data_IF_879201158078
#
_entry.id   IF_879201158078
#
_cell.length_a   1.000
_cell.length_b   1.000
_cell.length_c   1.000
_cell.angle_alpha   90.00
_cell.angle_beta   90.00
_cell.angle_gamma   90.00
#
_symmetry.space_group_name_H-M   'P 1'
#
loop_
_entity.id
_entity.type
_entity.pdbx_description
1 polymer ?
#
# COMPACT_ATOMS: atom_id res chain seq x y z
N UNK A 1 25.69 12.07 10.93
CA UNK A 1 24.82 11.50 11.50
C UNK A 1 23.00 11.45 11.37
N UNK A 2 23.02 13.02 11.35
CA UNK A 2 21.74 13.54 10.75
C UNK A 2 21.41 12.39 9.72
N UNK A 3 22.57 12.97 8.47
CA UNK A 3 21.84 12.20 7.40
C UNK A 3 21.35 10.59 6.97
N UNK A 4 22.26 10.34 8.16
CA UNK A 4 21.85 8.50 8.26
C UNK A 4 20.59 8.29 8.67
N UNK A 5 20.48 9.10 9.31
CA UNK A 5 18.96 9.16 10.30
C UNK A 5 17.84 9.74 9.40
N UNK A 6 18.17 10.50 8.41
CA UNK A 6 17.51 10.68 7.44
C UNK A 6 17.49 9.86 5.89
N UNK A 7 18.46 8.87 5.96
CA UNK A 7 18.77 7.73 4.82
C UNK A 7 17.79 6.67 5.24
N UNK A 8 17.51 6.46 6.35
CA UNK A 8 16.38 5.61 6.95
C UNK A 8 15.24 5.91 7.23
N UNK A 9 14.91 6.91 7.46
CA UNK A 9 13.41 7.57 7.63
C UNK A 9 12.72 6.66 6.14
N UNK A 10 11.25 6.42 6.53
CA UNK A 10 10.03 5.72 5.76
C UNK A 10 9.39 6.24 5.49
N UNK A 11 9.96 7.91 5.24
CA UNK A 11 8.86 8.79 4.57
C UNK A 11 10.02 9.56 3.79
N UNK A 12 9.40 9.64 2.50
CA UNK A 12 10.32 10.48 1.24
C UNK A 12 10.49 11.58 1.57
N UNK A 13 12.01 11.92 1.56
CA UNK A 13 12.41 13.46 2.24
C UNK A 13 13.15 13.68 1.12
N UNK A 14 13.08 14.85 0.76
CA UNK A 14 13.62 15.97 -0.47
C UNK A 14 14.03 17.38 -0.06
N UNK A 15 15.24 17.60 -0.37
CA UNK A 15 15.69 18.69 -0.12
C UNK A 15 16.13 19.58 -1.30
N UNK A 16 15.74 20.49 -1.76
CA UNK A 16 15.61 21.47 -2.87
C UNK A 16 16.13 22.45 -2.62
N UNK A 17 17.27 22.95 -3.92
CA UNK A 17 17.72 24.25 -3.52
C UNK A 17 16.95 25.75 -4.37
N UNK A 18 17.24 26.55 -4.19
CA UNK A 18 16.55 27.99 -5.09
C UNK A 18 16.18 27.80 -6.55
N UNK A 19 16.79 27.20 -6.99
CA UNK A 19 16.40 26.71 -8.43
C UNK A 19 15.34 25.53 -8.61
N UNK A 20 15.12 24.59 -7.82
CA UNK A 20 14.42 23.28 -7.62
C UNK A 20 15.65 22.00 -8.30
N UNK A 21 16.58 22.30 -7.89
CA UNK A 21 17.25 21.69 -8.43
C UNK A 21 17.56 20.84 -6.64
N UNK A 22 17.52 19.48 -6.56
CA UNK A 22 17.64 18.00 -5.62
C UNK A 22 18.94 18.29 -5.12
N UNK A 23 19.03 18.88 -3.53
CA UNK A 23 20.81 18.67 -2.87
C UNK A 23 20.65 17.55 -1.71
N UNK A 24 19.41 16.57 -1.51
CA UNK A 24 19.53 15.69 -1.01
C UNK A 24 18.30 15.03 -1.46
N UNK A 25 17.71 13.73 -1.01
CA UNK A 25 17.18 13.07 -1.19
C UNK A 25 17.33 10.90 -0.21
N UNK A 26 16.71 10.94 0.65
CA UNK A 26 17.03 9.98 1.03
C UNK A 26 16.39 8.50 -0.16
N UNK A 27 16.94 7.34 0.11
CA UNK A 27 16.23 6.10 -0.87
C UNK A 27 14.57 6.08 -0.76
N UNK A 28 13.34 6.28 -0.49
CA UNK A 28 12.31 6.61 -0.64
C UNK A 28 11.70 7.29 -1.89
N UNK A 29 12.31 8.56 -1.37
CA UNK A 29 12.18 9.80 -2.27
C UNK A 29 13.06 9.23 -3.96
N UNK A 30 14.37 8.60 -3.61
CA UNK A 30 14.68 8.04 -4.97
C UNK A 30 13.87 7.65 -5.94
N UNK A 31 13.04 6.58 -5.14
CA UNK A 31 12.03 5.74 -5.49
C UNK A 31 11.11 6.37 -5.86
N UNK A 32 10.52 7.20 -5.41
CA UNK A 32 9.50 8.18 -5.75
C UNK A 32 9.61 9.17 -7.35
N UNK A 33 10.77 9.66 -7.00
CA UNK A 33 11.21 10.78 -8.28
C UNK A 33 11.86 9.99 -9.51
N UNK A 34 12.22 8.30 -8.89
CA UNK A 34 11.90 7.71 -10.60
C UNK A 34 10.91 7.67 -11.47
N UNK A 35 9.36 7.92 -10.73
CA UNK A 35 8.18 7.80 -11.25
C UNK A 35 7.97 9.32 -11.59
N UNK A 36 7.73 10.10 -10.48
CA UNK A 36 7.49 11.41 -10.57
C UNK A 36 8.13 12.34 -11.22
N UNK A 37 7.55 13.64 -11.64
CA UNK A 37 8.12 14.49 -12.33
C UNK A 37 8.89 15.24 -10.74
N UNK A 38 10.15 15.56 -10.68
CA UNK A 38 10.55 16.26 -9.97
C UNK A 38 10.05 18.12 -9.83
N UNK A 39 9.83 18.51 -11.17
CA UNK A 39 9.11 19.98 -11.51
C UNK A 39 7.92 19.82 -10.51
N UNK A 40 6.75 18.70 -10.79
CA UNK A 40 5.77 18.65 -10.34
C UNK A 40 5.70 18.79 -8.70
N UNK A 41 6.90 17.83 -8.06
CA UNK A 41 7.15 17.82 -6.85
C UNK A 41 7.35 19.27 -6.00
N UNK A 42 8.51 19.86 -6.98
CA UNK A 42 8.75 21.41 -6.83
C UNK A 42 7.85 22.43 -6.16
N UNK A 43 6.79 22.21 -7.54
CA UNK A 43 6.45 23.35 -7.71
C UNK A 43 5.24 23.63 -6.61
N UNK A 44 4.99 21.97 -5.99
CA UNK A 44 4.20 21.83 -4.73
C UNK A 44 4.63 22.20 -3.82
N UNK A 45 5.99 21.77 -3.39
CA UNK A 45 6.62 22.32 -2.17
C UNK A 45 6.60 23.68 -2.34
N UNK A 46 6.54 24.68 -3.35
CA UNK A 46 6.82 25.83 -2.95
C UNK A 46 5.47 26.54 -3.10
N UNK A 47 4.51 26.18 -3.51
CA UNK A 47 2.46 26.46 -3.31
C UNK A 47 2.30 26.31 -2.04
N UNK A 48 2.78 25.47 -1.58
CA UNK A 48 2.31 24.58 0.24
C UNK A 48 3.68 25.31 1.28
N UNK A 49 4.68 25.64 0.98
CA UNK A 49 5.64 26.45 1.80
C UNK A 49 4.85 27.44 3.01
N UNK A 50 5.41 27.21 4.26
CA UNK A 50 5.30 28.41 4.99
C UNK A 50 5.53 29.83 4.43
N UNK A 51 4.82 31.01 4.68
CA UNK A 51 5.31 32.24 4.50
C UNK A 51 6.34 33.09 4.93
N UNK A 52 6.73 32.03 6.12
CA UNK A 52 7.78 32.75 6.91
C UNK A 52 8.64 31.58 7.46
N UNK A 53 10.03 31.88 7.44
CA UNK A 53 11.08 30.76 8.04
C UNK A 53 10.47 29.77 9.03
N UNK A 54 10.40 28.50 8.93
CA UNK A 54 9.86 27.58 9.64
C UNK A 54 9.66 25.97 8.88
N UNK A 55 8.76 25.71 9.69
CA UNK A 55 8.30 24.37 9.39
C UNK A 55 6.56 24.18 9.11
N UNK A 56 5.86 24.04 8.30
CA UNK A 56 4.90 23.97 8.16
C UNK A 56 4.13 22.24 7.58
N UNK A 57 3.30 21.78 8.52
CA UNK A 57 2.69 20.27 8.97
C UNK A 57 1.20 20.33 8.23
N UNK A 58 0.95 19.92 7.20
CA UNK A 58 -0.65 19.33 6.65
C UNK A 58 -0.88 18.32 6.64
N UNK A 59 -1.79 17.24 7.45
CA UNK A 59 -2.54 16.25 7.22
C UNK A 59 -3.67 15.88 6.49
N UNK A 60 -3.28 16.05 5.24
CA UNK A 60 -3.78 16.08 3.96
C UNK A 60 -3.48 15.28 3.06
N UNK A 61 -4.43 14.21 2.02
CA UNK A 61 -4.17 13.93 1.70
C UNK A 61 -3.43 14.48 0.30
N UNK A 62 -2.10 13.43 -0.23
CA UNK A 62 -1.25 14.47 -1.54
C UNK A 62 -1.49 13.07 -2.41
N UNK A 63 -1.65 13.01 -3.96
CA UNK A 63 -1.60 12.16 -4.95
C UNK A 63 -0.76 12.76 -5.85
N UNK A 64 0.32 12.24 -6.18
CA UNK A 64 1.74 11.92 -7.32
C UNK A 64 1.39 10.89 -8.24
N UNK A 65 0.73 10.65 -9.61
CA UNK A 65 0.59 9.31 -9.86
C UNK A 65 0.22 8.33 -9.26
N UNK A 66 0.63 7.38 -8.76
CA UNK A 66 0.35 5.97 -8.05
C UNK A 66 0.65 6.27 -6.28
N UNK A 67 1.60 7.25 -6.39
CA UNK A 67 1.80 7.27 -4.63
C UNK A 67 0.34 8.39 -4.17
N UNK A 68 -0.07 8.00 -2.88
CA UNK A 68 -0.63 8.88 -2.38
C UNK A 68 0.08 8.90 -0.63
N UNK A 69 0.04 9.77 0.07
CA UNK A 69 0.60 10.30 0.69
C UNK A 69 -0.07 10.71 1.86
N UNK A 70 -0.78 10.60 3.47
CA UNK A 70 -1.31 10.91 4.31
C UNK A 70 -1.30 12.47 4.76
N UNK A 71 -0.04 12.88 4.21
CA UNK A 71 0.12 13.79 4.54
C UNK A 71 1.72 14.73 4.26
N UNK A 72 2.27 16.13 4.45
CA UNK A 72 3.44 16.55 4.36
C UNK A 72 4.02 17.47 5.24
N UNK A 73 5.39 17.25 5.82
CA UNK A 73 5.78 18.65 6.27
C UNK A 73 6.88 19.06 4.55
N UNK A 74 6.46 20.82 5.04
CA UNK A 74 7.29 21.67 3.84
C UNK A 74 7.99 22.46 5.20
N UNK A 75 9.40 22.66 5.36
CA UNK A 75 10.04 23.71 5.67
C UNK A 75 11.24 24.30 5.14
N UNK A 76 11.83 25.64 5.71
CA UNK A 76 13.07 26.07 5.21
C UNK A 76 13.32 27.46 6.78
N UNK A 77 14.73 27.09 6.30
CA UNK A 77 15.59 27.98 7.33
C UNK A 77 15.90 29.79 6.67
N UNK A 78 15.79 29.97 5.31
CA UNK A 78 16.42 30.81 4.78
C UNK A 78 16.03 30.61 3.00
N UNK A 79 16.26 31.30 2.70
CA UNK A 79 15.89 31.34 0.48
C UNK A 79 16.80 30.66 -0.02
N UNK A 80 17.59 29.94 0.47
CA UNK A 80 18.53 28.85 -0.32
C UNK A 80 17.94 27.26 -0.53
N UNK A 81 17.36 26.90 0.71
CA UNK A 81 16.76 25.29 0.93
C UNK A 81 15.33 25.22 0.97
N UNK A 82 14.52 24.13 0.40
CA UNK A 82 13.32 24.11 1.24
C UNK A 82 13.56 22.63 1.09
N UNK A 83 13.06 21.94 2.58
CA UNK A 83 12.68 20.42 2.22
C UNK A 83 11.42 20.44 2.29
N UNK A 84 10.74 18.94 2.12
CA UNK A 84 9.56 18.41 2.37
C UNK A 84 9.93 16.79 2.40
N UNK A 85 9.05 16.64 3.76
CA UNK A 85 8.63 15.56 4.24
C UNK A 85 7.06 14.56 3.61
N UNK A 86 6.90 13.74 2.71
CA UNK A 86 6.00 13.35 2.65
C UNK A 86 5.42 12.03 3.45
N UNK A 87 4.61 11.89 4.10
CA UNK A 87 3.57 10.84 5.17
C UNK A 87 3.15 9.75 4.39
N UNK A 88 4.14 8.94 4.54
CA UNK A 88 3.50 7.90 3.85
C UNK A 88 2.28 7.08 4.35
N UNK A 89 1.30 6.71 4.25
CA UNK A 89 0.04 5.91 4.63
C UNK A 89 0.74 4.84 5.54
N UNK A 90 0.87 5.05 6.90
CA UNK A 90 1.37 3.99 7.52
C UNK A 90 -0.56 3.86 8.44
N UNK A 91 -1.26 3.03 7.90
CA UNK A 91 -2.18 2.28 8.03
C UNK A 91 -2.07 1.39 9.34
N UNK A 92 -2.11 1.93 10.19
CA UNK A 92 -1.65 0.92 11.55
C UNK A 92 -3.01 0.35 11.74
N UNK A 93 -2.89 -0.94 10.90
CA UNK A 93 -4.34 -1.80 11.47
C UNK A 93 -4.15 -2.68 12.57
N UNK A 94 -4.94 -2.99 13.65
CA UNK A 94 -4.97 -4.01 14.13
C UNK A 94 -5.79 -5.46 13.63
N UNK A 95 -4.66 -5.61 12.83
CA UNK A 95 -4.89 -6.88 12.38
C UNK A 95 -4.58 -7.95 13.04
N UNK A 96 -5.57 -8.87 13.39
CA UNK A 96 -5.29 -9.80 14.01
C UNK A 96 -4.63 -11.43 13.28
N UNK A 97 -3.64 -11.16 13.97
CA UNK A 97 -2.59 -12.66 13.61
C UNK A 97 -2.67 -14.41 14.59
N UNK A 98 -4.55 -14.12 14.14
CA UNK A 98 -4.23 -15.42 14.59
C UNK A 98 -4.82 -16.32 13.41
N UNK A 99 -4.69 -17.72 13.63
CA UNK A 99 -5.12 -18.94 12.93
C UNK A 99 -4.19 -18.93 11.02
N UNK A 100 -3.45 -18.37 11.20
CA UNK A 100 -2.32 -18.22 10.36
C UNK A 100 -2.12 -19.67 9.58
N UNK A 101 -2.21 -19.49 8.59
CA UNK A 101 -2.14 -21.03 7.88
C UNK A 101 -1.19 -20.49 6.29
N UNK A 102 0.03 -21.60 6.26
CA UNK A 102 0.83 -21.28 5.03
C UNK A 102 -0.51 -21.59 3.81
N UNK A 103 -0.39 -21.06 2.66
CA UNK A 103 -0.93 -21.30 1.47
C UNK A 103 0.00 -20.53 0.07
N UNK A 104 -0.17 -21.30 -0.72
CA UNK A 104 0.39 -20.76 -2.32
C UNK A 104 -0.93 -20.11 -2.87
N UNK A 105 -0.59 -18.51 -2.97
CA UNK A 105 -1.97 -17.64 -3.10
C UNK A 105 -2.89 -17.97 -4.53
N UNK A 106 -1.97 -18.35 -5.30
CA UNK A 106 -2.58 -18.87 -7.17
C UNK A 106 -3.07 -20.01 -6.72
N UNK A 107 -2.44 -20.91 -5.34
CA UNK A 107 -3.56 -22.53 -5.41
C UNK A 107 -5.16 -22.17 -4.84
N UNK A 108 -4.76 -20.99 -3.69
CA UNK A 108 -6.04 -20.87 -2.69
C UNK A 108 -6.95 -19.90 -3.71
N UNK A 109 -6.53 -19.49 -4.63
CA UNK A 109 -7.60 -18.44 -5.72
C UNK A 109 -7.87 -19.36 -6.15
N UNK A 110 -6.96 -20.26 -7.42
CA UNK A 110 -7.96 -20.94 -7.93
C UNK A 110 -8.56 -22.35 -7.68
N UNK A 111 -8.24 -22.62 -6.13
CA UNK A 111 -9.61 -23.57 -5.54
C UNK A 111 -10.77 -22.79 -5.56
N UNK A 112 -10.99 -21.30 -4.81
CA UNK A 112 -12.26 -20.59 -5.29
C UNK A 112 -13.10 -20.64 -6.11
N UNK A 113 -12.26 -20.34 -7.46
CA UNK A 113 -12.74 -19.79 -8.65
C UNK A 113 -13.55 -21.37 -9.26
N UNK A 114 -12.57 -22.48 -8.95
CA UNK A 114 -13.29 -23.96 -8.97
C UNK A 114 -14.61 -23.95 -8.42
N UNK A 115 -14.45 -23.94 -7.39
CA UNK A 115 -15.62 -24.05 -6.14
C UNK A 115 -16.76 -22.93 -6.49
N UNK A 116 -16.94 -21.66 -7.02
CA UNK A 116 -17.71 -20.41 -7.30
C UNK A 116 -18.26 -21.13 -8.70
N UNK A 117 -17.61 -21.12 -9.67
CA UNK A 117 -18.17 -21.68 -10.96
C UNK A 117 -18.70 -23.39 -10.82
N UNK A 118 -18.44 -23.77 -10.09
CA UNK A 118 -19.54 -25.33 -10.14
C UNK A 118 -20.72 -24.99 -9.75
N UNK A 119 -21.11 -23.83 -8.61
CA UNK A 119 -22.47 -23.25 -8.24
C UNK A 119 -23.23 -22.39 -9.40
N UNK A 120 -22.38 -21.36 -9.84
CA UNK A 120 -22.79 -20.13 -10.71
C UNK A 120 -22.33 -20.34 -11.94
N UNK A 121 -23.25 -19.98 -12.97
CA UNK A 121 -22.60 -19.12 -14.51
C UNK A 121 -21.92 -18.27 -14.11
N UNK A 122 -20.57 -18.14 -14.08
CA UNK A 122 -19.50 -17.01 -13.60
C UNK A 122 -18.42 -17.32 -14.77
N UNK A 123 -17.94 -15.99 -15.41
CA UNK A 123 -17.20 -16.24 -16.38
C UNK A 123 -15.64 -15.73 -15.27
N UNK A 124 -14.71 -16.09 -15.24
CA UNK A 124 -13.17 -15.75 -14.92
C UNK A 124 -12.38 -16.02 -15.38
N UNK A 125 -11.72 -14.49 -15.53
CA UNK A 125 -10.32 -14.44 -15.73
C UNK A 125 -9.72 -14.15 -14.47
N UNK A 126 -8.07 -14.80 -14.84
CA UNK A 126 -7.38 -14.46 -13.84
C UNK A 126 -5.44 -13.87 -14.69
N UNK A 127 -5.08 -13.27 -13.77
CA UNK A 127 -3.60 -12.94 -13.52
C UNK A 127 -3.01 -12.49 -12.40
N UNK A 128 -1.91 -14.04 -12.33
CA UNK A 128 -1.19 -13.80 -11.24
C UNK A 128 0.41 -13.73 -11.22
N UNK A 129 0.66 -12.89 -10.56
CA UNK A 129 1.98 -12.32 -10.37
C UNK A 129 2.76 -13.94 -9.70
N UNK A 130 3.85 -14.57 -10.74
CA UNK A 130 4.22 -15.74 -10.09
C UNK A 130 5.37 -15.65 -8.86
N UNK A 131 5.83 -14.00 -8.75
CA UNK A 131 6.77 -13.52 -7.79
C UNK A 131 6.24 -13.92 -5.99
N UNK A 132 5.03 -14.01 -5.78
CA UNK A 132 4.60 -13.98 -4.77
C UNK A 132 5.16 -15.41 -3.94
N UNK A 133 6.03 -15.54 -3.27
CA UNK A 133 5.84 -16.64 -2.42
C UNK A 133 4.66 -17.42 -1.24
N UNK A 134 5.15 -18.64 -1.04
CA UNK A 134 4.22 -19.15 0.39
C UNK A 134 4.12 -18.44 1.11
N UNK A 135 2.44 -18.28 1.87
CA UNK A 135 2.70 -16.76 2.54
C UNK A 135 1.85 -17.50 4.25
N UNK A 136 1.73 -16.97 5.09
CA UNK A 136 1.25 -16.76 6.32
C UNK A 136 -0.26 -16.29 6.41
N UNK A 137 -1.73 -16.71 6.20
CA UNK A 137 -2.67 -15.69 6.35
C UNK A 137 -3.71 -16.72 6.73
N UNK A 138 -4.62 -15.85 7.24
CA UNK A 138 -6.08 -16.16 7.63
C UNK A 138 -6.73 -16.95 6.59
N UNK A 139 -6.85 -17.90 6.23
CA UNK A 139 -6.61 -18.93 4.99
C UNK A 139 -8.30 -19.01 4.80
N UNK A 140 -9.14 -19.00 6.06
CA UNK A 140 -10.48 -19.59 6.08
C UNK A 140 -11.01 -17.76 5.65
N UNK A 141 -10.92 -16.59 6.05
CA UNK A 141 -11.29 -15.53 6.40
C UNK A 141 -11.32 -15.20 4.77
N UNK A 142 -10.24 -15.43 3.90
CA UNK A 142 -9.41 -14.96 2.81
C UNK A 142 -10.42 -15.82 2.30
N UNK A 143 -10.92 -17.13 2.00
CA UNK A 143 -11.71 -17.39 1.15
C UNK A 143 -13.47 -17.41 1.28
N UNK A 144 -14.07 -17.16 2.25
CA UNK A 144 -15.04 -16.52 2.56
C UNK A 144 -15.58 -15.06 2.02
N UNK A 145 -14.49 -14.10 2.13
CA UNK A 145 -14.38 -13.02 1.17
C UNK A 145 -14.21 -13.19 0.20
N UNK A 146 -13.86 -13.73 -0.76
CA UNK A 146 -13.43 -14.26 -2.29
C UNK A 146 -15.25 -14.75 -2.56
N UNK A 147 -15.41 -15.71 -1.87
CA UNK A 147 -16.48 -16.48 -2.05
C UNK A 147 -17.54 -15.22 -1.87
N UNK A 148 -17.69 -14.06 -0.79
CA UNK A 148 -18.67 -13.05 -1.09
C UNK A 148 -18.71 -11.92 -1.96
N UNK A 149 -17.53 -11.82 -2.56
CA UNK A 149 -16.44 -11.15 -3.61
C UNK A 149 -17.46 -11.43 -4.74
N UNK A 150 -17.62 -13.08 -5.17
CA UNK A 150 -18.14 -13.23 -6.33
C UNK A 150 -19.20 -13.73 -6.56
N UNK A 151 -20.30 -13.92 -5.32
CA UNK A 151 -21.72 -13.90 -5.26
C UNK A 151 -22.56 -13.42 -6.04
N UNK A 152 -23.25 -13.82 -6.36
CA UNK A 152 -24.17 -13.48 -7.57
C UNK A 152 -23.38 -12.66 -8.92
N UNK A 153 -22.13 -13.06 -9.61
CA UNK A 153 -21.70 -12.43 -10.27
C UNK A 153 -21.56 -13.13 -11.47
N UNK A 154 -22.07 -12.34 -12.93
CA UNK A 154 -21.37 -12.84 -14.18
C UNK A 154 -20.37 -12.86 -14.88
N UNK A 155 -19.40 -12.13 -14.21
CA UNK A 155 -18.01 -11.88 -14.87
C UNK A 155 -17.21 -11.39 -13.84
N UNK A 156 -15.84 -12.03 -13.62
CA UNK A 156 -14.73 -11.36 -12.83
C UNK A 156 -13.34 -11.77 -13.40
N UNK A 157 -12.57 -10.79 -13.28
CA UNK A 157 -11.11 -10.78 -13.28
C UNK A 157 -10.51 -10.53 -12.27
N UNK A 158 -9.70 -11.83 -11.84
CA UNK A 158 -9.05 -11.68 -10.70
C UNK A 158 -7.41 -11.32 -10.79
N UNK A 159 -6.98 -10.60 -10.01
CA UNK A 159 -5.38 -10.08 -10.47
C UNK A 159 -4.54 -10.27 -9.21
N UNK A 160 -3.29 -10.85 -9.30
CA UNK A 160 -2.51 -10.67 -7.79
C UNK A 160 -1.04 -10.03 -8.25
N UNK A 161 -1.03 -9.01 -7.15
CA UNK A 161 0.43 -8.47 -7.13
C UNK A 161 1.08 -8.05 -6.09
N UNK A 162 2.39 -8.21 -6.00
CA UNK A 162 3.09 -7.49 -4.66
C UNK A 162 3.09 -5.89 -4.85
N UNK A 163 2.63 -5.27 -3.78
CA UNK A 163 3.00 -3.48 -4.04
C UNK A 163 4.23 -3.06 -3.55
N UNK A 164 4.90 -2.38 -4.17
CA UNK A 164 5.89 -1.68 -3.58
C UNK A 164 6.39 -0.65 -2.96
N UNK A 165 6.61 0.03 -2.12
CA UNK A 165 6.48 0.90 -1.27
C UNK A 165 5.24 1.52 -0.25
N UNK A 166 4.54 0.58 -0.55
CA UNK A 166 3.90 0.67 1.08
C UNK A 166 4.24 -0.82 1.63
N UNK A 167 3.63 -0.71 3.05
CA UNK A 167 3.80 -1.89 3.89
C UNK A 167 2.82 -1.52 4.98
N UNK A 168 1.74 -2.93 5.62
CA UNK A 168 0.86 -2.70 6.49
C UNK A 168 2.21 -3.20 7.91
N UNK A 169 1.52 -2.13 8.83
CA UNK A 169 2.30 -2.49 10.26
C UNK A 169 1.54 -3.10 11.30
N UNK A 170 1.93 -4.37 11.90
CA UNK A 170 1.25 -5.32 12.94
C UNK A 170 2.41 -5.43 13.81
N UNK A 171 1.61 -4.70 14.65
CA UNK A 171 2.58 -5.28 16.05
C UNK A 171 3.98 -4.77 16.32
N UNK A 172 4.24 -3.40 15.46
CA UNK A 172 5.53 -2.48 15.37
C UNK A 172 6.36 -3.42 13.78
N UNK A 173 5.97 -4.27 13.64
CA UNK A 173 7.22 -5.14 12.70
C UNK A 173 6.48 -5.13 11.33
N UNK A 174 6.69 -4.05 9.75
CA UNK A 174 6.11 -3.80 8.38
C UNK A 174 6.83 -5.36 7.71
N UNK A 175 5.34 -5.37 7.06
CA UNK A 175 5.05 -6.33 6.37
C UNK A 175 4.49 -5.52 4.92
N UNK A 176 5.37 -6.02 3.67
CA UNK A 176 5.30 -5.54 2.32
C UNK A 176 3.27 -6.39 1.95
N UNK A 177 3.18 -5.34 0.80
CA UNK A 177 1.67 -6.08 1.02
C UNK A 177 1.25 -6.82 -0.32
N UNK A 178 0.72 -7.73 -0.23
CA UNK A 178 -0.21 -8.44 -1.43
C UNK A 178 -0.91 -7.84 -1.89
N UNK A 179 -1.55 -7.32 -2.92
CA UNK A 179 -3.11 -7.10 -3.34
C UNK A 179 -3.64 -8.11 -3.99
N UNK A 180 -4.47 -8.55 -4.01
CA UNK A 180 -5.75 -9.28 -4.97
C UNK A 180 -6.73 -8.39 -5.63
N UNK A 181 -6.97 -8.05 -6.65
CA UNK A 181 -7.67 -7.48 -6.96
C UNK A 181 -9.15 -8.06 -8.11
N UNK A 182 -9.97 -8.21 -7.45
CA UNK A 182 -11.51 -8.52 -7.81
C UNK A 182 -12.08 -7.87 -8.63
N UNK A 183 -12.08 -7.42 -9.97
CA UNK A 183 -13.05 -6.85 -10.68
C UNK A 183 -14.19 -7.55 -11.26
N UNK A 184 -15.27 -6.78 -10.99
CA UNK A 184 -16.57 -6.94 -11.27
C UNK A 184 -17.64 -5.76 -11.18
N UNK A 185 -18.77 -6.61 -10.97
CA UNK A 185 -19.89 -5.17 -10.50
C UNK A 185 -20.01 -5.24 -8.93
N UNK A 186 -19.61 -4.59 -8.20
CA UNK A 186 -19.74 -4.41 -6.56
C UNK A 186 -21.01 -4.14 -6.19
N UNK A 187 -21.88 -5.04 -5.44
CA UNK A 187 -23.22 -4.85 -5.13
C UNK A 187 -23.52 -5.08 -3.74
N UNK A 188 -22.38 -4.98 -3.15
CA UNK A 188 -22.04 -5.00 -1.75
C UNK A 188 -20.78 -3.94 -1.22
N UNK A 189 -21.29 -3.83 0.12
CA UNK A 189 -20.06 -3.01 0.58
C UNK A 189 -19.17 -4.03 1.48
N UNK A 190 -18.06 -4.61 1.30
CA UNK A 190 -17.29 -5.62 1.95
C UNK A 190 -16.29 -4.83 3.39
N UNK A 191 -15.98 -5.73 4.41
CA UNK A 191 -15.32 -5.41 5.60
C UNK A 191 -14.42 -6.51 5.89
N UNK A 192 -13.63 -6.04 6.77
CA UNK A 192 -12.79 -7.74 6.85
C UNK A 192 -11.85 -7.07 8.05
N UNK A 193 -11.73 -8.05 9.43
CA UNK A 193 -11.30 -7.96 10.44
C UNK A 193 -9.28 -8.17 9.98
N UNK A 194 -9.60 -9.05 9.32
CA UNK A 194 -7.99 -9.91 9.12
C UNK A 194 -7.16 -9.24 7.35
N UNK A 195 -8.15 -8.49 6.84
CA UNK A 195 -7.42 -7.35 5.76
C UNK A 195 -8.28 -6.37 5.48
N UNK A 196 -6.99 -5.44 4.69
CA UNK A 196 -7.75 -4.03 4.60
C UNK A 196 -8.79 -4.31 3.22
N UNK A 197 -9.76 -3.71 2.91
CA UNK A 197 -10.53 -3.89 1.57
C UNK A 197 -10.40 -2.52 1.27
N UNK A 198 -10.74 -2.82 0.07
CA UNK A 198 -10.47 -1.11 -1.08
C UNK A 198 -11.87 -1.26 -1.64
N UNK A 199 -13.17 -1.10 -1.51
CA UNK A 199 -14.44 -0.82 -2.24
C UNK A 199 -14.06 0.01 -3.22
N UNK A 200 -13.91 -0.49 -4.56
CA UNK A 200 -14.25 0.39 -5.41
C UNK A 200 -15.59 0.43 -6.50
N UNK A 201 -15.81 1.54 -7.23
CA UNK A 201 -16.74 1.23 -8.08
C UNK A 201 -16.92 -0.05 -9.38
N UNK A 202 -15.39 -0.44 -9.71
CA UNK A 202 -14.99 -1.26 -10.26
C UNK A 202 -14.59 -2.91 -9.80
N UNK A 203 -15.08 -3.27 -8.43
CA UNK A 203 -14.81 -4.22 -7.90
C UNK A 203 -14.14 -3.97 -6.68
N UNK A 204 -13.29 -4.92 -6.23
CA UNK A 204 -12.74 -4.68 -5.01
C UNK A 204 -11.13 -4.96 -5.08
N UNK A 205 -10.34 -4.85 -3.98
CA UNK A 205 -8.95 -5.19 -3.58
C UNK A 205 -8.67 -5.48 -1.99
N UNK A 206 -7.99 -6.57 -1.77
CA UNK A 206 -7.66 -7.53 -0.78
C UNK A 206 -6.30 -6.85 -1.01
N UNK A 207 -6.03 -6.06 0.41
CA UNK A 207 -4.86 -5.85 0.94
C UNK A 207 -4.07 -7.05 1.96
N UNK A 208 -3.65 -7.86 2.11
CA UNK A 208 -3.14 -8.81 2.39
C UNK A 208 -1.62 -8.31 3.11
N UNK A 209 -0.88 -8.43 4.40
CA UNK A 209 0.56 -8.10 4.84
C UNK A 209 1.29 -10.29 4.22
N UNK A 210 2.38 -9.96 3.54
CA UNK A 210 2.93 -10.53 3.01
C UNK A 210 3.68 -11.03 4.29
N UNK A 211 3.54 -12.28 5.23
CA UNK A 211 4.26 -12.85 6.68
C UNK A 211 5.06 -14.12 5.68
N UNK A 212 5.84 -14.35 5.83
CA UNK A 212 6.81 -15.64 4.92
C UNK A 212 7.07 -16.55 6.58
N UNK A 213 7.17 -16.34 7.43
CA UNK A 213 7.10 -17.05 8.32
C UNK A 213 6.48 -16.18 10.08
N UNK A 214 6.03 -17.17 10.90
CA UNK A 214 5.62 -16.54 11.93
C UNK A 214 6.92 -16.68 13.24
N UNK A 215 7.62 -15.19 13.29
CA UNK A 215 8.61 -15.37 14.52
C UNK A 215 7.74 -16.12 15.62
N UNK A 216 8.63 -17.02 16.03
CA UNK A 216 7.91 -17.87 17.33
C UNK A 216 8.41 -17.17 18.54
N UNK A 217 9.03 -15.74 18.27
CA UNK A 217 9.42 -15.26 19.78
C UNK A 217 8.67 -13.84 20.22
N UNK A 218 7.28 -13.93 19.73
CA UNK A 218 6.36 -13.20 20.01
C UNK A 218 5.23 -13.65 20.97
N UNK A 219 5.47 -14.49 21.71
CA UNK A 219 4.79 -14.88 23.19
C UNK A 219 5.92 -15.09 24.35
N UNK A 220 6.50 -14.14 24.61
CA UNK A 220 7.14 -14.00 26.56
C UNK A 220 6.89 -12.59 26.71
#
# INVERSE_FOLDING_TARGET
MFEFWCEYDINPIIIFNERGHIKYCNQEAEIFLSYVNKKEVYDFVINNAPANPGMKTEFKQVKFKDFEFNGFSIGYRDDTNIGVRFFINTNTHSIELTELEEIDLSMLINFAIEYVTLKNDIAITTMFDPSIPTIMVHKKALLDLIFDMLENQKEAIISTKVNVGEYIKINDKKYQIIEIGIKTKPDKTVKSPYFEILNKEDGYIIKIPMIKEIDENSNT
#
